data_IF_563324333738
#
_entry.id   IF_563324333738
#
_cell.length_a   1.000
_cell.length_b   1.000
_cell.length_c   1.000
_cell.angle_alpha   90.00
_cell.angle_beta   90.00
_cell.angle_gamma   90.00
#
_symmetry.space_group_name_H-M   'P 1'
#
loop_
_entity.id
_entity.type
_entity.pdbx_description
1 polymer ?
#
# COMPACT_ATOMS: atom_id res chain seq x y z
N UNK A 1 16.61 0.73 -7.89
CA UNK A 1 16.54 -0.38 -7.17
C UNK A 1 16.43 -0.75 -5.73
N UNK A 2 17.83 -0.36 -5.35
CA UNK A 2 18.61 -0.35 -3.73
C UNK A 2 17.20 0.38 -2.68
N UNK A 3 16.99 1.63 -2.87
CA UNK A 3 16.14 2.43 -2.09
C UNK A 3 14.93 1.43 -1.36
N UNK A 4 14.22 1.05 -2.75
CA UNK A 4 12.37 0.38 -2.29
C UNK A 4 12.91 -0.67 -1.72
N UNK A 5 13.75 -1.44 -1.96
CA UNK A 5 14.09 -2.68 -1.10
C UNK A 5 14.56 -2.46 0.30
N UNK A 6 15.28 -1.65 0.21
CA UNK A 6 16.15 -1.07 1.72
C UNK A 6 14.98 -0.75 2.50
N UNK A 7 13.95 0.84 2.27
CA UNK A 7 13.08 1.22 2.50
C UNK A 7 11.66 0.03 2.86
N UNK A 8 11.58 -0.74 2.01
CA UNK A 8 10.63 -1.94 2.34
C UNK A 8 11.44 -2.90 3.56
N UNK A 9 12.45 -3.34 3.47
CA UNK A 9 13.51 -4.33 4.18
C UNK A 9 13.17 -3.30 5.59
N UNK A 10 13.47 -2.35 5.78
CA UNK A 10 14.08 -1.19 7.11
C UNK A 10 11.72 -1.05 7.45
N UNK A 11 10.98 -0.83 7.15
CA UNK A 11 10.02 -0.46 7.52
C UNK A 11 9.22 -1.83 8.31
N UNK A 12 9.61 -3.03 7.18
CA UNK A 12 9.03 -4.74 7.76
C UNK A 12 9.70 -4.88 8.47
N UNK A 13 11.60 -4.62 9.39
CA UNK A 13 12.33 -5.36 10.31
C UNK A 13 11.73 -4.49 11.44
N UNK A 14 11.72 -3.19 11.07
CA UNK A 14 10.87 -2.28 12.29
C UNK A 14 9.33 -2.59 12.76
N UNK A 15 8.36 -2.96 11.54
CA UNK A 15 7.43 -3.39 12.41
C UNK A 15 6.87 -4.88 12.90
N UNK A 16 7.93 -5.83 12.59
CA UNK A 16 8.05 -7.12 12.92
C UNK A 16 8.65 -6.95 14.54
N UNK A 17 9.74 -6.10 14.65
CA UNK A 17 10.60 -6.10 15.76
C UNK A 17 9.10 -5.42 17.09
N UNK A 18 8.30 -4.13 16.72
CA UNK A 18 7.36 -3.89 17.49
C UNK A 18 6.37 -4.74 18.18
N UNK A 19 5.98 -5.74 16.54
CA UNK A 19 4.69 -6.67 16.94
C UNK A 19 5.41 -7.66 17.86
N UNK A 20 6.42 -8.22 17.80
CA UNK A 20 7.04 -9.28 18.76
C UNK A 20 7.21 -8.67 20.24
N UNK A 21 8.24 -7.31 20.02
CA UNK A 21 7.75 -6.40 21.92
C UNK A 21 6.53 -6.46 21.76
N UNK A 22 5.92 -6.10 21.69
CA UNK A 22 4.36 -6.35 21.50
C UNK A 22 3.72 -7.50 22.17
N UNK A 23 3.89 -8.67 21.68
CA UNK A 23 3.69 -10.00 21.77
C UNK A 23 4.31 -10.88 23.09
N UNK A 24 5.77 -10.21 23.21
CA UNK A 24 6.75 -10.40 24.18
C UNK A 24 6.09 -10.11 25.86
N UNK A 25 5.62 -8.70 25.69
CA UNK A 25 5.44 -8.00 26.80
C UNK A 25 3.81 -8.73 27.32
N UNK A 26 2.83 -9.17 26.16
CA UNK A 26 1.59 -9.76 26.49
C UNK A 26 1.53 -10.82 26.84
N UNK A 27 2.53 -11.67 26.96
CA UNK A 27 2.94 -13.12 27.06
C UNK A 27 3.53 -12.90 28.68
N UNK A 28 4.58 -11.79 29.09
CA UNK A 28 4.91 -11.98 30.53
C UNK A 28 3.39 -11.09 31.38
N UNK A 29 2.31 -11.22 30.89
CA UNK A 29 0.95 -11.38 31.74
C UNK A 29 0.84 -9.61 31.78
N UNK A 30 1.29 -8.16 30.83
CA UNK A 30 1.58 -6.90 31.34
C UNK A 30 0.36 -6.40 29.83
N UNK A 31 -0.61 -5.98 30.39
CA UNK A 31 -1.57 -4.96 29.47
C UNK A 31 -1.55 -4.32 27.77
N UNK A 32 -0.41 -4.12 28.45
CA UNK A 32 0.02 -2.84 27.52
C UNK A 32 0.51 -3.86 25.70
N UNK A 33 0.92 -4.67 26.13
CA UNK A 33 1.26 -5.81 25.20
C UNK A 33 0.20 -5.85 23.81
N UNK A 34 -0.77 -6.31 24.93
CA UNK A 34 -2.13 -6.51 23.50
C UNK A 34 -3.01 -5.02 22.65
N UNK A 35 -2.38 -3.73 24.18
CA UNK A 35 -2.30 -3.03 23.82
C UNK A 35 -1.77 -2.70 22.22
N UNK A 36 -0.23 -2.54 22.53
CA UNK A 36 0.74 -2.09 21.55
C UNK A 36 0.16 -3.42 19.92
N UNK A 37 -0.40 -4.32 20.19
CA UNK A 37 -0.39 -5.48 19.03
C UNK A 37 -1.72 -5.07 18.58
N UNK A 38 -2.90 -4.60 19.11
CA UNK A 38 -4.09 -4.06 18.74
C UNK A 38 -3.76 -3.14 17.52
N UNK A 39 -2.95 -1.77 18.06
CA UNK A 39 -2.42 -0.74 17.48
C UNK A 39 -2.15 -0.63 15.70
N UNK A 40 -0.92 -2.10 16.12
CA UNK A 40 -0.15 -2.39 15.16
C UNK A 40 -1.01 -2.98 13.88
N UNK A 41 -1.92 -4.03 14.90
CA UNK A 41 -3.22 -4.20 13.57
C UNK A 41 -3.87 -3.33 12.88
N UNK A 42 -4.29 -2.52 13.48
CA UNK A 42 -5.40 -1.57 12.95
C UNK A 42 -4.91 -0.73 11.92
N UNK A 43 -3.55 -0.58 12.10
CA UNK A 43 -2.71 0.48 10.88
C UNK A 43 -2.35 -1.21 10.14
N UNK A 44 -2.05 -2.19 10.53
CA UNK A 44 -1.80 -3.44 9.52
C UNK A 44 -3.09 -3.92 8.72
N UNK A 45 -3.93 -2.81 8.58
CA UNK A 45 -5.32 -3.12 7.56
C UNK A 45 -5.42 -3.35 6.35
N UNK A 46 -5.40 -4.09 5.68
CA UNK A 46 -5.35 -4.01 3.94
C UNK A 46 -6.70 -3.14 3.60
N UNK A 47 -7.53 -2.88 4.26
CA UNK A 47 -8.33 -2.16 4.74
C UNK A 47 -8.19 -0.84 3.70
N UNK A 48 -7.12 -0.30 4.33
CA UNK A 48 -6.35 1.17 3.47
C UNK A 48 -5.64 1.50 2.12
N UNK A 49 -5.98 -0.20 1.25
CA UNK A 49 -5.26 0.05 0.04
C UNK A 49 -6.61 0.58 -0.57
N UNK A 50 -8.09 0.04 -0.41
CA UNK A 50 -8.53 1.08 -1.54
C UNK A 50 -8.39 2.28 -1.37
N UNK A 51 -8.70 3.06 -0.45
CA UNK A 51 -8.85 4.19 -0.73
C UNK A 51 -6.90 5.03 -0.91
N UNK A 52 -6.25 4.38 -0.58
CA UNK A 52 -4.90 4.59 -0.96
C UNK A 52 -4.72 4.83 -2.99
N UNK A 53 -5.51 3.46 -3.16
CA UNK A 53 -5.46 3.04 -4.67
C UNK A 53 -6.43 4.41 -5.07
N UNK A 54 -7.53 4.54 -4.86
CA UNK A 54 -8.32 5.81 -5.34
C UNK A 54 -7.62 6.71 -5.62
N UNK A 55 -7.07 7.23 -4.52
CA UNK A 55 -6.04 9.24 -4.35
C UNK A 55 -4.81 8.60 -5.10
N UNK A 56 -4.43 7.37 -5.54
CA UNK A 56 -2.94 6.71 -6.66
C UNK A 56 -3.78 6.77 -8.38
N UNK A 57 -4.96 6.51 -8.69
CA UNK A 57 -5.30 6.61 -9.98
C UNK A 57 -5.94 8.18 -10.20
N UNK A 58 -5.83 8.86 -9.15
CA UNK A 58 -6.65 10.25 -9.50
C UNK A 58 -5.73 10.95 -9.96
N UNK A 59 -4.37 10.68 -9.31
CA UNK A 59 -3.05 11.41 -9.35
C UNK A 59 -2.84 11.30 -10.52
N UNK A 60 -2.84 9.66 -11.10
CA UNK A 60 -2.74 9.04 -12.16
C UNK A 60 -2.82 10.07 -13.79
N UNK A 61 -4.65 9.68 -13.55
CA UNK A 61 -5.45 10.47 -14.26
C UNK A 61 -5.12 11.68 -14.55
N UNK A 62 -4.65 12.85 -13.33
CA UNK A 62 -4.21 13.96 -13.44
C UNK A 62 -3.46 14.36 -14.32
N UNK A 63 -2.30 13.23 -14.50
CA UNK A 63 -0.75 13.77 -14.86
C UNK A 63 -1.11 12.59 -16.23
N UNK A 64 -2.56 12.14 -17.11
CA UNK A 64 -2.81 12.06 -18.00
C UNK A 64 -3.51 13.17 -19.15
N UNK A 65 -4.17 14.43 -17.71
CA UNK A 65 -4.82 15.49 -19.04
C UNK A 65 -3.89 16.62 -18.45
N UNK A 66 -3.03 17.22 -17.36
CA UNK A 66 -2.10 18.23 -17.37
C UNK A 66 -1.30 18.28 -18.26
N UNK A 67 -0.95 19.82 -18.44
CA UNK A 67 0.60 20.43 -18.99
C UNK A 67 1.68 19.00 -18.29
N UNK A 68 2.95 18.90 -19.18
CA UNK A 68 3.58 18.28 -18.70
C UNK A 68 4.25 18.50 -17.51
N UNK A 69 4.53 20.49 -17.53
CA UNK A 69 5.23 20.64 -16.17
C UNK A 69 4.24 20.55 -14.52
N UNK A 70 2.68 20.55 -14.40
CA UNK A 70 2.16 19.82 -13.64
C UNK A 70 2.03 18.65 -13.60
N UNK A 71 2.12 17.56 -14.31
CA UNK A 71 2.28 16.53 -14.76
C UNK A 71 3.15 16.14 -13.61
N UNK A 72 4.32 16.31 -13.51
CA UNK A 72 5.84 16.60 -13.45
C UNK A 72 5.69 16.74 -11.55
N UNK A 73 4.76 17.95 -10.95
CA UNK A 73 4.51 18.17 -9.67
C UNK A 73 3.66 16.81 -8.98
N UNK A 74 2.51 16.61 -9.91
CA UNK A 74 1.61 15.92 -9.28
C UNK A 74 2.60 14.23 -9.29
N UNK A 75 3.13 14.06 -10.24
CA UNK A 75 4.19 12.91 -10.04
C UNK A 75 5.59 12.86 -8.82
N UNK A 76 5.93 13.58 -8.45
CA UNK A 76 7.30 13.89 -7.80
C UNK A 76 5.87 14.03 -6.00
N UNK A 77 5.03 14.57 -6.16
CA UNK A 77 4.40 15.03 -4.82
C UNK A 77 3.13 14.19 -4.32
N UNK A 78 2.46 13.80 -5.33
CA UNK A 78 1.69 13.03 -4.83
C UNK A 78 1.65 11.65 -5.22
N UNK A 79 1.53 11.57 -6.40
CA UNK A 79 1.81 9.79 -6.81
C UNK A 79 2.86 9.16 -6.20
N UNK A 80 4.54 9.77 -6.42
CA UNK A 80 5.41 8.93 -5.69
C UNK A 80 5.09 8.84 -3.91
N UNK A 81 4.60 10.18 -3.52
CA UNK A 81 4.43 9.95 -2.22
C UNK A 81 3.32 8.78 -1.71
N UNK A 82 2.55 8.56 -2.37
CA UNK A 82 1.30 7.48 -2.27
C UNK A 82 1.98 5.98 -2.46
N UNK A 83 2.80 6.35 -3.78
CA UNK A 83 3.78 4.84 -3.99
C UNK A 83 4.72 4.14 -2.81
N UNK A 84 5.24 5.32 -2.50
CA UNK A 84 5.72 5.05 -1.03
C UNK A 84 4.79 4.31 0.01
N UNK A 85 3.85 5.45 0.46
CA UNK A 85 2.87 4.68 1.48
C UNK A 85 2.47 3.52 1.03
N UNK A 86 2.09 3.11 -0.29
CA UNK A 86 1.90 1.61 -0.26
C UNK A 86 2.74 0.82 -0.15
N UNK A 87 4.13 1.17 -0.59
CA UNK A 87 4.99 0.35 -0.24
C UNK A 87 5.20 -0.21 1.07
N UNK A 88 5.72 1.20 2.39
CA UNK A 88 5.69 1.17 3.43
C UNK A 88 4.31 0.38 4.32
N UNK A 89 2.99 0.87 3.64
CA UNK A 89 2.15 0.09 4.62
C UNK A 89 2.07 -1.79 4.49
N UNK A 90 2.89 -2.39 2.87
CA UNK A 90 2.70 -3.57 2.55
C UNK A 90 3.91 -4.12 3.16
N UNK A 91 4.97 -3.58 3.56
CA UNK A 91 6.47 -3.66 4.50
C UNK A 91 5.55 -3.81 6.03
N UNK A 92 4.91 -3.04 6.22
CA UNK A 92 4.44 -2.91 7.88
C UNK A 92 3.51 -4.44 8.36
N UNK A 93 2.33 -4.65 7.44
CA UNK A 93 1.57 -6.00 7.28
C UNK A 93 2.89 -6.99 6.96
N UNK A 94 3.33 -7.32 6.40
CA UNK A 94 4.43 -8.16 6.16
C UNK A 94 5.28 -8.62 7.35
N UNK A 95 5.62 -7.63 8.14
CA UNK A 95 6.61 -7.58 9.07
C UNK A 95 5.60 -8.09 10.63
N UNK A 96 4.98 -7.61 10.34
CA UNK A 96 3.80 -7.89 11.39
C UNK A 96 3.05 -9.32 11.62
N UNK A 97 2.72 -9.60 10.20
CA UNK A 97 2.25 -10.99 9.84
C UNK A 97 4.11 -12.27 10.25
N UNK A 98 4.81 -11.70 9.89
CA UNK A 98 6.05 -12.90 10.03
C UNK A 98 6.40 -12.20 11.59
N UNK A 99 6.25 -11.75 12.40
CA UNK A 99 6.25 -11.75 13.90
C UNK A 99 5.21 -12.45 14.45
N UNK A 100 4.21 -12.64 14.23
CA UNK A 100 2.61 -13.49 14.39
C UNK A 100 2.92 -14.85 14.31
N UNK A 101 3.77 -15.23 13.01
CA UNK A 101 4.14 -16.79 12.96
C UNK A 101 5.86 -16.85 13.46
N UNK A 102 6.23 -16.31 14.09
CA UNK A 102 7.35 -16.63 14.44
C UNK A 102 6.85 -16.92 16.14
N UNK A 103 6.52 -15.99 16.38
CA UNK A 103 5.26 -16.17 17.94
C UNK A 103 3.92 -17.23 17.52
N UNK A 104 3.78 -18.47 17.10
CA UNK A 104 3.31 -19.59 16.91
C UNK A 104 2.10 -19.46 15.93
N UNK A 105 1.03 -17.97 15.55
CA UNK A 105 0.49 -17.92 14.93
C UNK A 105 0.39 -18.78 13.47
N UNK A 106 0.27 -19.62 13.47
CA UNK A 106 0.73 -20.03 11.86
C UNK A 106 -0.82 -19.95 10.59
N UNK A 107 -2.22 -19.74 11.46
CA UNK A 107 -2.86 -19.02 10.44
C UNK A 107 -3.07 -18.21 10.25
N UNK A 108 -2.24 -16.71 10.17
CA UNK A 108 -2.01 -15.65 10.54
C UNK A 108 -1.55 -15.29 8.60
N UNK A 109 -0.80 -16.32 8.09
CA UNK A 109 -0.15 -16.09 6.48
C UNK A 109 -1.35 -16.52 5.62
N UNK A 110 -2.03 -16.81 6.16
CA UNK A 110 -3.34 -17.26 5.06
C UNK A 110 -3.91 -15.58 5.13
N UNK A 111 -3.77 -14.35 5.60
CA UNK A 111 -4.10 -13.12 5.68
C UNK A 111 -3.49 -12.32 4.45
N UNK A 112 -2.17 -13.02 4.29
CA UNK A 112 -1.32 -12.56 2.52
C UNK A 112 -1.94 -12.99 1.44
N UNK A 113 -3.18 -14.08 1.12
CA UNK A 113 -3.77 -14.19 0.44
C UNK A 113 -5.06 -13.42 -0.08
N UNK A 114 -5.50 -12.47 0.72
CA UNK A 114 -6.50 -11.56 0.92
C UNK A 114 -6.26 -10.46 -0.55
N UNK A 115 -7.87 -10.35 -1.50
CA UNK A 115 -7.46 -9.76 -2.98
C UNK A 115 -7.32 -8.62 -2.72
N UNK A 116 -7.30 -7.76 -1.41
CA UNK A 116 -7.03 -6.53 -1.52
C UNK A 116 -5.74 -5.75 -1.71
N UNK A 117 -4.74 -7.13 -2.08
CA UNK A 117 -3.24 -7.12 -2.09
C UNK A 117 -3.40 -6.75 -4.05
N UNK A 118 -4.05 -6.81 -4.67
CA UNK A 118 -4.19 -6.84 -6.14
C UNK A 118 -3.96 -5.47 -6.03
N UNK A 119 -4.60 -4.05 -4.91
CA UNK A 119 -4.92 -2.67 -5.24
C UNK A 119 -3.13 -2.33 -5.38
N UNK A 120 -2.21 -2.95 -4.31
CA UNK A 120 -0.90 -2.94 -4.13
C UNK A 120 -0.23 -3.15 -5.87
N UNK A 121 -0.10 -4.34 -6.65
CA UNK A 121 0.62 -4.56 -7.48
C UNK A 121 0.00 -3.52 -8.59
N UNK A 122 -1.61 -3.74 -8.44
CA UNK A 122 -1.67 -1.81 -9.39
C UNK A 122 -1.54 -1.09 -9.55
N UNK A 123 -1.08 -0.47 -8.03
CA UNK A 123 -0.66 0.91 -8.16
C UNK A 123 1.23 0.82 -8.38
N UNK A 124 1.67 -0.39 -8.37
CA UNK A 124 3.23 -0.42 -8.42
C UNK A 124 3.24 -0.76 -9.86
N UNK A 125 2.67 -1.54 -10.05
CA UNK A 125 2.44 -1.66 -12.04
C UNK A 125 2.37 -0.17 -12.47
N UNK A 126 1.12 0.06 -12.24
CA UNK A 126 0.94 1.62 -13.00
C UNK A 126 2.14 2.81 -12.66
N UNK A 127 2.44 2.68 -11.20
CA UNK A 127 4.13 3.74 -11.62
C UNK A 127 4.86 3.30 -12.12
N UNK A 128 5.47 2.53 -12.18
CA UNK A 128 6.78 1.73 -13.08
C UNK A 128 6.38 1.90 -14.55
N UNK A 129 4.99 1.90 -15.17
CA UNK A 129 4.85 1.96 -16.30
C UNK A 129 4.58 4.00 -16.95
N UNK A 130 3.88 4.44 -15.69
CA UNK A 130 3.29 5.46 -16.02
C UNK A 130 4.38 7.01 -16.68
N UNK A 131 5.07 6.91 -17.34
CA UNK A 131 6.44 7.65 -17.56
C UNK A 131 6.13 6.73 -19.63
N UNK A 132 5.85 5.60 -19.51
CA UNK A 132 5.30 5.09 -21.20
C UNK A 132 4.52 5.23 -21.28
N UNK A 133 3.29 5.26 -20.48
CA UNK A 133 1.87 5.61 -20.28
C UNK A 133 1.59 6.99 -21.08
N UNK A 134 2.56 7.99 -20.25
CA UNK A 134 2.25 9.45 -20.92
C UNK A 134 3.19 9.74 -21.63
N UNK A 135 4.37 8.73 -22.60
CA UNK A 135 4.61 9.50 -23.73
C UNK A 135 4.03 9.56 -24.94
N UNK A 136 2.88 8.54 -25.05
CA UNK A 136 2.25 7.61 -26.54
C UNK A 136 0.86 8.54 -26.54
N UNK A 137 0.28 9.06 -27.38
CA UNK A 137 -1.05 9.98 -27.50
C UNK A 137 -2.29 9.13 -27.25
N UNK A 138 -2.32 8.02 -27.63
CA UNK A 138 -3.05 6.70 -27.48
C UNK A 138 -3.09 6.18 -26.48
N UNK A 139 -2.15 5.73 -26.04
CA UNK A 139 -2.06 5.30 -24.21
C UNK A 139 -2.35 6.21 -23.18
N UNK A 140 -1.95 7.40 -23.62
CA UNK A 140 -2.37 8.45 -22.86
C UNK A 140 -3.88 9.37 -22.37
N UNK A 141 -4.59 9.04 -23.65
CA UNK A 141 -5.98 8.52 -23.74
C UNK A 141 -7.07 7.75 -23.12
N UNK A 142 -6.10 6.15 -23.70
CA UNK A 142 -7.17 5.24 -23.06
C UNK A 142 -6.90 4.91 -21.77
N UNK A 143 -5.33 5.51 -20.96
CA UNK A 143 -5.92 5.01 -19.69
C UNK A 143 -5.76 6.33 -18.77
N UNK A 144 -6.46 7.60 -19.20
CA UNK A 144 -7.22 8.37 -18.69
C UNK A 144 -8.59 7.63 -18.10
N UNK A 145 -9.10 7.30 -19.30
CA UNK A 145 -10.49 6.42 -19.15
C UNK A 145 -10.12 5.22 -18.07
N UNK A 146 -8.95 4.48 -18.22
CA UNK A 146 -8.94 3.24 -17.26
C UNK A 146 -8.67 4.13 -16.06
N UNK A 147 -8.22 5.03 -15.75
CA UNK A 147 -7.71 5.89 -14.47
C UNK A 147 -8.76 6.01 -13.61
N UNK A 148 -9.65 6.99 -14.63
CA UNK A 148 -11.14 7.31 -14.33
C UNK A 148 -11.93 6.37 -13.61
N UNK A 149 -12.26 5.40 -14.88
CA UNK A 149 -13.46 4.15 -13.75
C UNK A 149 -12.37 3.32 -12.62
N UNK A 150 -11.23 3.36 -12.66
CA UNK A 150 -10.20 2.66 -11.52
C UNK A 150 -10.66 3.64 -10.36
N UNK A 151 -10.50 4.85 -9.94
CA UNK A 151 -10.78 5.75 -9.32
C UNK A 151 -12.21 5.70 -8.83
N UNK A 152 -13.18 5.81 -9.48
CA UNK A 152 -13.92 5.70 -9.64
C UNK A 152 -15.23 4.53 -8.58
N UNK A 153 -14.22 3.53 -9.61
CA UNK A 153 -14.52 1.70 -8.34
C UNK A 153 -14.13 1.77 -7.29
N UNK A 154 -12.78 2.33 -6.92
CA UNK A 154 -12.44 2.46 -5.87
C UNK A 154 -13.08 3.34 -4.56
N UNK A 155 -13.76 4.52 -5.30
CA UNK A 155 -14.82 5.30 -4.26
C UNK A 155 -15.55 4.89 -4.46
N UNK A 156 -16.49 4.32 -5.31
CA UNK A 156 -18.32 4.20 -4.98
C UNK A 156 -18.13 2.65 -5.43
N UNK A 157 -17.43 1.79 -5.75
CA UNK A 157 -17.62 0.29 -5.39
C UNK A 157 -17.71 0.22 -4.19
N UNK A 158 -18.88 -0.60 -3.46
CA UNK A 158 -18.91 -1.36 -2.39
C UNK A 158 -17.91 -2.63 -2.76
N UNK A 159 -16.97 -2.81 -2.49
CA UNK A 159 -16.28 -4.32 -1.97
C UNK A 159 -16.98 -5.00 -1.10
N UNK A 160 -18.16 -4.77 -0.73
CA UNK A 160 -18.16 -5.24 0.93
C UNK A 160 -20.15 -5.31 0.84
N UNK A 161 -20.75 -5.22 -0.56
CA UNK A 161 -21.94 -5.96 -0.84
C UNK A 161 -21.15 -7.37 -1.43
#
# INVERSE_FOLDING_TARGET
>A
MSKALTSFALAAVLAALLMALSLAVARHGYPYGAIGAKRLSDVADAGTFIPLAAIYFFSALLMMVLPIRLAGIVLTHAADAIFWTVIVLFAVIVGCLVARFAFGQRDVLSALLNWRFLFVAAVVGCHLFINELRRNILLRSLFFVVFAAATLACLFWSFTV
#
